data_IF_926245269053
#
_entry.id   IF_926245269053
#
_cell.length_a   1.000
_cell.length_b   1.000
_cell.length_c   1.000
_cell.angle_alpha   90.00
_cell.angle_beta   90.00
_cell.angle_gamma   90.00
#
_symmetry.space_group_name_H-M   'P 1'
#
loop_
_entity.id
_entity.type
_entity.pdbx_description
1 polymer ?
#
# COMPACT_ATOMS: atom_id res chain seq x y z
N UNK A 1 -4.58 -14.89 16.27
CA UNK A 1 -4.10 -14.75 17.57
C UNK A 1 -2.87 -13.68 17.50
N UNK A 2 -2.38 -13.56 16.22
CA UNK A 2 -1.07 -12.65 16.10
C UNK A 2 -1.46 -11.25 16.00
N UNK A 3 -2.20 -11.27 15.03
CA UNK A 3 -2.59 -9.75 14.32
C UNK A 3 -3.04 -8.80 15.52
N UNK A 4 -3.94 -9.16 16.33
CA UNK A 4 -4.37 -8.32 17.49
C UNK A 4 -3.22 -7.58 18.08
N UNK A 5 -2.28 -8.52 18.26
CA UNK A 5 -1.31 -8.14 19.00
C UNK A 5 0.30 -7.10 18.41
N UNK A 6 -0.14 -7.18 16.92
CA UNK A 6 0.40 -6.11 15.79
C UNK A 6 -0.20 -4.90 16.05
N UNK A 7 -1.50 -4.95 15.98
CA UNK A 7 -2.58 -3.46 16.04
C UNK A 7 -2.13 -2.82 17.49
N UNK A 8 -2.27 -3.50 18.47
CA UNK A 8 -2.19 -3.13 19.75
C UNK A 8 -0.93 -2.59 19.84
N UNK A 9 0.16 -3.06 19.32
CA UNK A 9 1.51 -2.53 19.72
C UNK A 9 1.74 -1.28 18.42
N UNK A 10 0.57 -1.05 17.12
CA UNK A 10 1.02 -0.06 16.76
C UNK A 10 0.23 1.11 16.74
N UNK A 11 -0.87 1.09 18.13
CA UNK A 11 -1.77 1.68 19.06
C UNK A 11 -2.65 2.35 18.07
N UNK A 12 -3.50 0.99 16.92
CA UNK A 12 -4.45 1.58 16.16
C UNK A 12 -5.87 1.24 16.90
N UNK A 13 -6.66 1.71 17.08
CA UNK A 13 -7.77 1.82 17.58
C UNK A 13 -8.52 0.48 17.08
N UNK A 14 -9.37 -0.42 18.17
CA UNK A 14 -10.02 -1.29 16.83
C UNK A 14 -11.16 -0.60 16.55
N UNK A 15 -11.78 0.89 16.87
CA UNK A 15 -12.63 1.39 15.93
C UNK A 15 -12.39 1.66 14.49
N UNK A 16 -11.29 1.94 14.41
CA UNK A 16 -10.44 2.18 13.05
C UNK A 16 -10.63 0.74 11.88
N UNK A 17 -10.64 -0.03 12.67
CA UNK A 17 -9.72 -1.30 12.10
C UNK A 17 -11.61 -1.43 11.23
N UNK A 18 -12.98 -1.54 12.14
CA UNK A 18 -13.87 -1.45 11.72
C UNK A 18 -14.67 -0.65 10.47
N UNK A 19 -14.23 0.61 10.75
CA UNK A 19 -14.97 1.94 10.11
C UNK A 19 -13.83 2.25 8.85
N UNK A 20 -12.85 1.33 8.47
CA UNK A 20 -12.13 1.73 6.88
C UNK A 20 -12.29 0.46 5.96
N UNK A 21 -12.47 1.15 4.64
CA UNK A 21 -12.52 0.41 3.59
C UNK A 21 -11.60 -0.50 3.55
N UNK A 22 -10.44 -0.04 3.87
CA UNK A 22 -9.19 -1.66 3.98
C UNK A 22 -8.22 -1.08 5.01
N UNK A 23 -7.44 -1.91 5.44
CA UNK A 23 -5.94 -1.67 6.12
C UNK A 23 -4.53 -2.33 6.25
N UNK A 24 -3.93 -1.64 5.50
CA UNK A 24 -2.53 -2.58 5.56
C UNK A 24 -1.42 -1.54 6.72
N UNK A 25 -0.77 -2.65 7.06
CA UNK A 25 0.26 -2.11 8.24
C UNK A 25 1.66 -3.28 7.63
N UNK A 26 3.31 -2.35 7.83
CA UNK A 26 4.45 -2.93 7.48
C UNK A 26 5.04 -2.58 8.53
N UNK A 27 5.57 -3.47 8.85
CA UNK A 27 6.36 -3.00 10.13
C UNK A 27 8.21 -3.47 9.58
N UNK A 28 9.19 -2.20 9.23
CA UNK A 28 10.32 -2.58 8.77
C UNK A 28 10.44 -3.09 7.59
N UNK A 29 9.62 -2.80 6.72
CA UNK A 29 9.58 -2.55 5.37
C UNK A 29 8.86 -4.52 5.00
N UNK A 30 8.37 -5.41 5.82
CA UNK A 30 7.74 -6.55 5.83
C UNK A 30 6.21 -5.70 6.20
N UNK A 31 5.34 -6.69 4.89
CA UNK A 31 3.87 -6.71 5.28
C UNK A 31 3.50 -7.50 6.67
N UNK A 32 2.92 -6.97 7.88
CA UNK A 32 2.00 -7.83 8.73
C UNK A 32 0.99 -7.99 8.78
N UNK A 33 0.13 -7.16 8.18
CA UNK A 33 -1.04 -7.12 7.77
C UNK A 33 -2.15 -6.42 6.69
N UNK A 34 -2.78 -6.76 6.55
CA UNK A 34 -3.22 -6.75 5.19
C UNK A 34 -5.28 -7.12 5.70
N UNK A 35 -6.08 -5.89 4.61
CA UNK A 35 -7.70 -6.39 5.05
C UNK A 35 -8.14 -5.21 4.35
N UNK A 36 -9.09 -5.86 2.78
CA UNK A 36 -9.77 -5.07 2.33
C UNK A 36 -11.53 -5.32 2.44
N UNK A 37 -12.56 -4.39 2.26
CA UNK A 37 -13.70 -4.99 2.30
C UNK A 37 -14.24 -5.87 1.34
N UNK A 38 -15.02 -7.01 1.41
CA UNK A 38 -15.61 -7.67 0.16
C UNK A 38 -16.30 -6.94 -0.84
N UNK A 39 -17.11 -6.01 -0.35
CA UNK A 39 -17.65 -4.91 -1.32
C UNK A 39 -16.88 -4.06 -1.67
N UNK A 40 -15.38 -4.16 -2.10
CA UNK A 40 -14.59 -3.70 -2.60
C UNK A 40 -14.24 -3.75 -3.23
N UNK A 41 -13.54 -5.05 -2.70
CA UNK A 41 -13.29 -6.57 -3.84
C UNK A 41 -14.47 -6.37 -5.24
N UNK A 42 -15.42 -6.54 -4.97
CA UNK A 42 -16.12 -7.10 -5.65
C UNK A 42 -16.56 -5.64 -7.06
N UNK A 43 -16.26 -4.47 -6.24
CA UNK A 43 -16.01 -3.47 -7.81
C UNK A 43 -14.96 -3.34 -8.28
N UNK A 44 -14.13 -4.34 -7.30
CA UNK A 44 -12.86 -4.48 -8.56
C UNK A 44 -12.00 -3.51 -8.22
N UNK A 45 -12.13 -2.92 -6.85
CA UNK A 45 -10.99 -2.18 -5.96
C UNK A 45 -10.28 -3.65 -5.24
N UNK A 46 -8.46 -2.75 -5.82
CA UNK A 46 -7.40 -3.33 -5.60
C UNK A 46 -6.71 -3.16 -4.45
N UNK A 47 -6.39 -3.47 -3.20
CA UNK A 47 -5.56 -2.88 -2.38
C UNK A 47 -5.10 -3.61 -1.56
N UNK A 48 -3.64 -3.51 -1.87
CA UNK A 48 -2.36 -4.48 -1.63
C UNK A 48 -0.76 -4.20 -1.27
N UNK A 49 -0.20 -4.82 -0.56
CA UNK A 49 1.60 -3.61 -0.51
C UNK A 49 1.90 -4.54 -2.53
N UNK A 50 2.79 -3.75 -2.23
CA UNK A 50 3.74 -3.09 -3.74
C UNK A 50 3.99 -5.07 -4.17
N UNK A 51 4.60 -5.76 -3.29
CA UNK A 51 5.15 -6.97 -3.79
C UNK A 51 4.05 -7.71 -4.45
N UNK A 52 3.07 -7.82 -3.90
CA UNK A 52 1.81 -8.81 -4.04
C UNK A 52 1.82 -8.30 -5.49
N UNK A 53 1.10 -6.97 -5.72
CA UNK A 53 0.71 -6.37 -6.73
C UNK A 53 1.73 -6.45 -8.09
N UNK A 54 3.31 -6.49 -7.89
CA UNK A 54 3.97 -7.00 -8.69
C UNK A 54 3.90 -8.31 -9.10
N UNK A 55 3.33 -9.44 -7.93
CA UNK A 55 3.36 -10.71 -8.58
C UNK A 55 2.18 -10.80 -9.40
N UNK A 56 0.67 -10.41 -8.40
CA UNK A 56 -0.22 -10.80 -9.10
C UNK A 56 -1.42 -9.66 -10.00
N UNK A 57 -0.71 -8.79 -10.07
CA UNK A 57 -1.43 -7.89 -10.68
C UNK A 57 -0.40 -7.07 -11.77
N UNK A 58 0.75 -7.70 -12.73
CA UNK A 58 1.98 -7.36 -12.92
C UNK A 58 0.99 -6.31 -14.59
N UNK A 59 0.15 -6.30 -15.04
CA UNK A 59 -0.04 -5.73 -15.91
C UNK A 59 -0.02 -4.05 -15.51
N UNK A 60 -0.43 -4.50 -15.06
CA UNK A 60 -1.21 -2.97 -14.38
C UNK A 60 -0.10 -2.11 -13.60
N UNK A 61 0.59 -2.73 -12.62
CA UNK A 61 2.12 -2.44 -12.38
C UNK A 61 3.05 -1.59 -13.45
N UNK A 62 3.21 -2.48 -14.54
CA UNK A 62 3.93 -1.98 -15.68
C UNK A 62 3.85 -1.09 -16.14
N UNK A 63 2.18 -0.76 -16.25
CA UNK A 63 1.94 0.79 -16.88
C UNK A 63 2.11 1.64 -16.00
N UNK A 64 2.27 1.50 -14.38
CA UNK A 64 2.24 3.00 -13.89
C UNK A 64 3.29 3.34 -13.32
N UNK A 65 3.97 1.85 -13.17
CA UNK A 65 4.97 2.02 -11.93
C UNK A 65 5.96 3.11 -12.42
N UNK A 66 6.59 4.12 -11.39
CA UNK A 66 7.95 4.88 -11.73
C UNK A 66 7.75 5.42 -13.26
N UNK A 67 6.58 5.89 -13.41
CA UNK A 67 6.10 6.85 -14.70
C UNK A 67 5.74 7.95 -14.70
N UNK A 68 5.25 8.15 -13.54
CA UNK A 68 4.65 9.69 -13.01
C UNK A 68 6.25 10.38 -12.55
N UNK A 69 7.13 10.07 -11.22
CA UNK A 69 8.03 10.11 -11.57
C UNK A 69 9.13 9.22 -11.41
N UNK A 70 9.65 9.43 -12.78
CA UNK A 70 10.80 8.63 -13.19
C UNK A 70 12.33 8.55 -12.26
N UNK A 71 12.77 7.44 -12.35
CA UNK A 71 14.18 7.26 -11.64
C UNK A 71 15.07 8.95 -12.02
N UNK A 72 14.81 9.31 -13.31
CA UNK A 72 15.95 10.12 -14.32
C UNK A 72 15.47 11.60 -13.61
N UNK A 73 14.63 11.14 -13.01
CA UNK A 73 13.63 13.08 -12.57
C UNK A 73 14.84 14.18 -11.68
N UNK A 74 15.54 13.27 -10.87
CA UNK A 74 16.05 13.72 -10.26
C UNK A 74 17.11 12.33 -9.07
N UNK A 75 17.94 13.44 -8.35
CA UNK A 75 18.79 12.08 -7.52
C UNK A 75 18.38 11.15 -6.65
N UNK A 76 17.50 11.98 -5.92
CA UNK A 76 16.47 11.12 -5.00
C UNK A 76 15.75 10.57 -5.60
N UNK A 77 14.76 10.85 -6.56
CA UNK A 77 14.09 9.49 -7.41
C UNK A 77 15.13 8.18 -8.16
N UNK A 78 16.45 8.86 -8.41
CA UNK A 78 17.09 7.59 -8.95
C UNK A 78 17.60 6.70 -7.48
N UNK A 79 18.05 7.46 -6.58
CA UNK A 79 17.83 6.40 -5.20
C UNK A 79 17.03 5.93 -5.02
N UNK A 80 15.49 6.31 -4.55
CA UNK A 80 14.25 5.78 -4.45
C UNK A 80 14.25 4.27 -5.64
N UNK A 81 14.43 4.78 -6.41
CA UNK A 81 14.22 3.86 -7.83
C UNK A 81 14.70 2.14 -7.28
N UNK A 82 16.09 2.73 -7.17
CA UNK A 82 17.39 1.67 -6.33
C UNK A 82 17.19 1.03 -5.35
N UNK A 83 16.48 1.32 -4.18
CA UNK A 83 16.34 1.05 -2.85
C UNK A 83 15.14 0.41 -2.55
N UNK A 84 13.99 1.28 -3.04
CA UNK A 84 12.61 0.60 -2.61
C UNK A 84 12.16 -0.88 -2.08
N UNK A 85 11.92 -0.66 -0.95
CA UNK A 85 11.63 -1.75 -0.26
C UNK A 85 9.90 -1.16 0.30
N UNK A 86 9.02 -2.36 -0.53
CA UNK A 86 7.72 -2.42 0.60
C UNK A 86 6.84 -1.35 -0.11
N UNK A 87 5.88 -1.09 0.37
CA UNK A 87 4.75 0.40 -0.10
C UNK A 87 3.32 -0.51 -0.42
N UNK A 88 2.50 0.59 -0.68
CA UNK A 88 1.05 0.57 -0.90
C UNK A 88 0.54 -0.15 -2.49
N UNK A 89 -0.15 -0.83 -3.21
CA UNK A 89 -0.79 -0.98 -3.97
C UNK A 89 -2.13 -0.37 -3.86
N UNK A 90 -2.89 0.84 -4.36
CA UNK A 90 -3.91 1.15 -4.52
C UNK A 90 -4.83 1.03 -6.00
N UNK A 91 -5.74 0.27 -6.72
CA UNK A 91 -6.27 0.52 -7.99
C UNK A 91 -7.62 0.62 -7.98
N UNK A 92 -8.49 1.58 -8.55
CA UNK A 92 -9.69 2.35 -8.34
C UNK A 92 -10.04 1.67 -9.78
N UNK A 93 -11.34 0.79 -10.17
CA UNK A 93 -11.82 0.67 -11.63
C UNK A 93 -12.14 1.88 -12.40
N UNK A 94 -12.37 2.23 -13.66
CA UNK A 94 -12.99 3.42 -14.12
C UNK A 94 -14.96 3.28 -13.41
N UNK A 95 -15.22 4.43 -13.04
CA UNK A 95 -16.64 4.71 -12.65
C UNK A 95 -17.04 3.66 -11.23
N UNK A 96 -16.13 3.15 -10.41
CA UNK A 96 -15.91 3.13 -9.29
C UNK A 96 -15.72 4.08 -7.94
N UNK A 97 -16.46 4.24 -7.11
CA UNK A 97 -16.52 5.27 -6.15
C UNK A 97 -16.37 4.71 -5.18
N UNK A 98 -14.83 4.97 -4.35
CA UNK A 98 -14.40 4.54 -2.72
C UNK A 98 -14.83 4.99 -1.88
N UNK A 99 -15.91 4.67 -0.94
CA UNK A 99 -16.86 5.35 -0.05
C UNK A 99 -15.90 5.81 1.21
N UNK A 100 -15.47 4.61 1.83
CA UNK A 100 -14.91 4.61 2.87
C UNK A 100 -12.91 4.60 2.67
N UNK A 101 -12.67 5.37 3.81
CA UNK A 101 -11.20 5.60 3.50
C UNK A 101 -10.29 4.38 3.26
N UNK A 102 -9.17 4.31 2.53
CA UNK A 102 -8.29 3.34 2.33
C UNK A 102 -7.39 3.71 3.64
N UNK A 103 -6.36 2.66 4.20
CA UNK A 103 -5.18 3.02 5.31
C UNK A 103 -4.66 2.26 5.22
N UNK A 104 -2.96 2.83 5.27
CA UNK A 104 -1.49 2.61 5.01
C UNK A 104 -1.16 2.68 6.35
N UNK A 105 0.02 1.80 7.33
CA UNK A 105 0.53 2.21 8.54
C UNK A 105 2.43 1.49 7.72
N UNK A 106 2.88 2.63 8.18
CA UNK A 106 4.61 2.14 8.07
C UNK A 106 5.01 2.87 9.45
N UNK A 107 5.57 1.31 9.98
CA UNK A 107 6.45 1.52 11.07
C UNK A 107 7.92 1.62 10.82
N UNK A 108 8.71 2.25 10.79
CA UNK A 108 10.19 1.97 11.41
C UNK A 108 10.96 1.58 12.37
N UNK A 109 11.10 0.79 13.21
CA UNK A 109 12.06 0.21 14.86
C UNK A 109 13.00 -0.16 14.98
N UNK A 110 13.84 -0.21 13.37
CA UNK A 110 15.40 -0.44 13.49
C UNK A 110 16.07 0.34 14.09
N UNK A 111 16.87 0.64 14.60
CA UNK A 111 18.05 2.13 14.50
C UNK A 111 19.01 1.83 13.80
N UNK A 112 19.17 3.06 13.22
CA UNK A 112 20.06 3.09 12.01
C UNK A 112 19.83 2.84 10.28
N UNK A 113 18.01 2.18 10.69
CA UNK A 113 17.62 1.59 9.03
C UNK A 113 17.24 2.56 8.76
N UNK A 114 17.07 2.43 7.24
CA UNK A 114 16.04 3.30 6.56
C UNK A 114 14.53 2.49 5.94
N UNK A 115 13.90 3.25 5.47
CA UNK A 115 12.35 2.65 4.66
C UNK A 115 12.11 3.36 3.74
N UNK A 116 12.25 3.13 2.46
CA UNK A 116 11.96 3.18 1.13
C UNK A 116 10.56 2.85 0.36
N UNK A 117 9.49 3.29 0.84
CA UNK A 117 8.16 2.37 0.63
C UNK A 117 8.07 3.37 -0.80
N UNK A 118 7.86 2.49 -1.82
CA UNK A 118 7.02 2.91 -3.09
C UNK A 118 5.30 2.71 -2.98
N UNK A 119 4.42 3.42 -2.81
CA UNK A 119 2.88 3.77 -2.92
C UNK A 119 2.62 4.00 -4.25
N UNK A 120 1.73 3.55 -5.08
CA UNK A 120 1.65 3.29 -6.08
C UNK A 120 -0.09 3.28 -6.38
N UNK A 121 -0.72 4.66 -6.04
CA UNK A 121 -2.55 4.82 -6.61
C UNK A 121 -2.82 5.11 -7.68
N UNK A 122 -3.28 4.33 -8.08
CA UNK A 122 -4.09 4.77 -9.47
C UNK A 122 -5.44 4.55 -9.38
N UNK A 123 -6.49 5.95 -9.52
CA UNK A 123 -7.91 5.46 -10.05
C UNK A 123 -7.85 5.97 -11.26
N UNK A 124 -8.79 5.18 -12.11
CA UNK A 124 -9.25 5.29 -13.24
C UNK A 124 -10.25 6.15 -13.65
N UNK A 125 -9.68 7.54 -14.55
CA UNK A 125 -10.79 8.61 -14.82
C UNK A 125 -11.36 8.15 -15.68
N UNK A 126 -12.62 8.18 -16.18
CA UNK A 126 -13.32 8.07 -17.41
C UNK A 126 -14.28 9.03 -17.25
#
# INVERSE_FOLDING_TARGET
>A
MLFRSTFDRLGIPEAEQTSLGGVGAQYDSEVVYHSIQEDMVKQGVIYTDMETAIREHEDIVKEYFMKLVPPKDHKFAALHGAVWSGGSFVYVPAGVQVKMPLQSYFRLNAAGAGQFEHTLDRKSTV
#
